data_IF_533135492651
#
_entry.id   IF_533135492651
#
_cell.length_a   1.000
_cell.length_b   1.000
_cell.length_c   1.000
_cell.angle_alpha   90.00
_cell.angle_beta   90.00
_cell.angle_gamma   90.00
#
_symmetry.space_group_name_H-M   'P 1'
#
loop_
_entity.id
_entity.type
_entity.pdbx_description
1 polymer ?
#
# COMPACT_ATOMS: atom_id res chain seq x y z
N UNK A 1 -21.96 -8.27 1.27
CA UNK A 1 -21.83 -9.16 2.60
C UNK A 1 -20.93 -10.20 2.44
N UNK A 2 -20.85 -10.80 3.70
CA UNK A 2 -20.25 -11.45 3.97
C UNK A 2 -20.51 -12.23 4.98
N UNK A 3 -20.42 -13.40 5.55
CA UNK A 3 -20.68 -14.43 6.35
C UNK A 3 -19.98 -14.47 7.70
N UNK A 4 -20.04 -14.40 8.73
CA UNK A 4 -19.64 -14.38 9.83
C UNK A 4 -18.74 -15.45 10.26
N UNK A 5 -17.75 -15.53 10.76
CA UNK A 5 -16.60 -16.95 10.26
C UNK A 5 -17.14 -17.23 11.77
N UNK A 6 -17.74 -17.04 13.04
CA UNK A 6 -17.68 -17.49 13.95
C UNK A 6 -19.53 -17.89 14.14
N UNK A 7 -20.22 -17.54 13.73
CA UNK A 7 -21.74 -18.17 14.09
C UNK A 7 -22.31 -18.35 12.58
N UNK A 8 -22.38 -17.76 10.97
CA UNK A 8 -22.62 -18.32 10.12
C UNK A 8 -23.54 -17.21 9.28
N UNK A 9 -24.18 -15.81 10.44
CA UNK A 9 -24.90 -15.10 9.90
C UNK A 9 -24.46 -14.12 8.90
N UNK A 10 -25.07 -14.05 8.18
CA UNK A 10 -25.19 -12.74 7.22
C UNK A 10 -24.46 -11.30 7.70
N UNK A 11 -23.36 -10.62 7.53
CA UNK A 11 -23.06 -9.29 8.40
C UNK A 11 -22.39 -8.25 6.84
N UNK A 12 -22.38 -7.42 7.07
CA UNK A 12 -22.15 -6.14 6.25
C UNK A 12 -20.71 -6.22 6.19
N UNK A 13 -20.14 -6.12 5.00
CA UNK A 13 -18.70 -5.79 4.47
C UNK A 13 -17.63 -5.18 5.29
N UNK A 14 -18.09 -4.23 5.82
CA UNK A 14 -17.60 -3.49 6.54
C UNK A 14 -17.50 -3.88 8.04
N UNK A 15 -18.14 -4.76 8.52
CA UNK A 15 -18.18 -4.93 9.79
C UNK A 15 -17.35 -5.37 10.73
N UNK A 16 -16.58 -4.51 12.11
CA UNK A 16 -15.18 -5.86 12.29
C UNK A 16 -15.51 -6.23 13.31
N UNK A 17 -17.07 -6.68 13.61
CA UNK A 17 -17.69 -7.54 14.90
C UNK A 17 -18.68 -7.95 14.62
N UNK A 18 -18.99 -9.01 14.53
CA UNK A 18 -20.60 -9.43 14.57
C UNK A 18 -20.90 -9.07 15.97
N UNK A 19 -22.66 -8.70 15.40
CA UNK A 19 -23.36 -7.77 16.22
C UNK A 19 -24.01 -9.32 16.77
N UNK A 20 -24.07 -10.42 16.49
CA UNK A 20 -24.82 -11.21 17.27
C UNK A 20 -24.10 -12.56 17.63
N UNK A 21 -22.50 -12.46 17.68
CA UNK A 21 -22.14 -13.32 18.41
C UNK A 21 -20.79 -12.63 18.99
N UNK A 22 -20.51 -11.74 18.75
CA UNK A 22 -19.26 -11.35 19.10
C UNK A 22 -17.95 -11.37 18.55
N UNK A 23 -18.03 -12.46 17.61
CA UNK A 23 -16.43 -12.81 16.85
C UNK A 23 -16.10 -11.57 16.13
N UNK A 24 -15.42 -11.31 16.08
CA UNK A 24 -13.83 -10.19 15.40
C UNK A 24 -13.56 -10.32 13.86
N UNK A 25 -15.00 -9.67 12.91
CA UNK A 25 -14.51 -10.34 11.62
C UNK A 25 -13.40 -9.04 11.40
N UNK A 26 -12.14 -9.29 11.61
CA UNK A 26 -11.51 -8.18 10.95
C UNK A 26 -11.43 -9.18 9.61
N UNK A 27 -11.64 -8.21 8.64
CA UNK A 27 -11.47 -8.43 7.22
C UNK A 27 -9.40 -8.43 7.27
N UNK A 28 -9.06 -9.21 7.08
CA UNK A 28 -7.31 -8.66 7.22
C UNK A 28 -7.74 -8.60 5.14
N UNK A 29 -7.07 -7.53 5.35
CA UNK A 29 -6.61 -6.54 4.15
C UNK A 29 -5.52 -7.27 3.54
N UNK A 30 -5.61 -8.43 2.74
CA UNK A 30 -4.64 -8.95 2.47
C UNK A 30 -4.04 -8.49 1.52
N UNK A 31 -3.32 -7.39 1.77
CA UNK A 31 -2.38 -5.54 1.10
C UNK A 31 -2.25 -4.88 1.54
N UNK A 32 -1.74 -5.05 3.22
CA UNK A 32 -0.87 -4.10 3.25
C UNK A 32 0.85 -4.78 3.24
N UNK A 33 0.55 -3.10 2.24
CA UNK A 33 1.56 -2.95 1.15
C UNK A 33 2.39 -1.76 2.52
N UNK A 34 3.14 -2.41 2.03
CA UNK A 34 4.75 -2.66 3.71
C UNK A 34 5.12 -1.15 3.24
N UNK A 35 5.06 -0.21 4.43
CA UNK A 35 6.07 0.95 4.08
C UNK A 35 7.03 0.79 3.57
N UNK A 36 8.00 -0.09 4.36
CA UNK A 36 9.25 -0.39 3.85
C UNK A 36 9.82 -1.53 2.54
N UNK A 37 8.74 -2.15 2.46
CA UNK A 37 8.81 -2.45 0.77
C UNK A 37 8.90 -1.62 -0.12
N UNK A 38 7.90 -0.73 0.08
CA UNK A 38 8.16 0.77 -0.72
C UNK A 38 9.24 1.43 -0.26
N UNK A 39 9.89 2.05 0.29
CA UNK A 39 11.28 2.21 0.74
C UNK A 39 11.96 1.36 0.10
N UNK A 40 12.08 0.29 0.28
CA UNK A 40 13.45 -0.06 -0.29
C UNK A 40 13.53 -0.69 -1.94
N UNK A 41 11.90 -0.77 -2.17
CA UNK A 41 12.02 -0.29 -3.98
C UNK A 41 12.34 1.14 -4.57
N UNK A 42 11.75 2.13 -3.67
CA UNK A 42 12.41 3.52 -3.97
C UNK A 42 13.39 3.72 -4.16
N UNK A 43 14.31 2.88 -2.79
CA UNK A 43 16.23 3.10 -2.96
C UNK A 43 16.92 2.10 -4.10
N UNK A 44 16.32 1.50 -3.91
CA UNK A 44 16.96 0.27 -5.15
C UNK A 44 16.92 -0.11 -6.33
N UNK A 45 15.63 0.28 -6.89
CA UNK A 45 14.54 1.12 -8.12
C UNK A 45 14.47 1.95 -8.51
N UNK A 46 14.75 2.97 -7.93
CA UNK A 46 14.43 4.52 -8.21
C UNK A 46 14.52 4.64 -9.34
N UNK A 47 15.74 4.44 -9.78
CA UNK A 47 15.80 4.35 -11.68
C UNK A 47 15.12 3.74 -12.38
N UNK A 48 14.65 3.00 -12.68
CA UNK A 48 13.22 2.70 -12.98
C UNK A 48 11.89 3.18 -12.43
N UNK A 49 11.55 3.32 -11.35
CA UNK A 49 10.40 3.73 -10.93
C UNK A 49 9.29 2.48 -10.33
N UNK A 50 9.70 1.11 -9.78
CA UNK A 50 9.15 0.16 -9.59
C UNK A 50 8.41 0.32 -8.39
N UNK A 51 8.55 1.53 -7.30
CA UNK A 51 7.93 1.58 -6.08
C UNK A 51 6.41 2.20 -6.66
N UNK A 52 6.28 2.81 -7.65
CA UNK A 52 5.19 3.54 -7.92
C UNK A 52 4.54 2.77 -8.64
N UNK A 53 4.70 1.38 -9.34
CA UNK A 53 3.93 0.68 -9.57
C UNK A 53 3.15 -0.03 -8.38
N UNK A 54 4.10 -0.26 -7.40
CA UNK A 54 4.08 -1.05 -6.09
C UNK A 54 2.65 -0.21 -5.07
N UNK A 55 3.09 1.18 -5.81
CA UNK A 55 2.14 1.94 -4.86
C UNK A 55 0.36 1.85 -5.72
N UNK A 56 0.47 1.17 -6.84
CA UNK A 56 -0.59 1.54 -7.74
C UNK A 56 -1.05 2.28 -8.24
N UNK A 57 -0.18 3.30 -8.59
CA UNK A 57 -0.05 4.76 -9.49
C UNK A 57 1.04 4.54 -10.67
N UNK A 58 0.16 3.41 -11.89
CA UNK A 58 0.69 3.15 -12.76
C UNK A 58 1.17 4.06 -14.04
N UNK A 59 0.16 5.52 -14.33
CA UNK A 59 0.60 6.41 -14.98
C UNK A 59 1.89 7.32 -14.44
N UNK A 60 2.12 7.43 -12.94
CA UNK A 60 3.81 8.19 -13.00
C UNK A 60 4.84 6.86 -12.92
N UNK A 61 4.67 5.57 -12.76
CA UNK A 61 5.15 4.41 -12.87
C UNK A 61 5.50 4.96 -14.85
N UNK A 62 4.76 4.60 -15.68
CA UNK A 62 5.22 4.76 -16.63
C UNK A 62 6.50 6.11 -17.59
N UNK A 63 5.61 7.76 -16.93
CA UNK A 63 6.44 8.61 -16.74
C UNK A 63 8.03 8.60 -16.26
N UNK A 64 8.48 7.54 -14.69
CA UNK A 64 9.23 7.25 -14.65
C UNK A 64 10.22 6.42 -15.79
N UNK A 65 9.76 5.61 -16.06
CA UNK A 65 10.69 4.77 -17.59
C UNK A 65 10.93 5.38 -18.43
N UNK A 66 9.93 6.65 -18.87
CA UNK A 66 10.08 7.60 -19.73
C UNK A 66 11.86 8.18 -19.56
N UNK A 67 11.74 9.20 -18.11
CA UNK A 67 12.50 10.01 -17.94
C UNK A 67 13.28 9.07 -17.32
N UNK A 68 13.90 7.75 -17.54
CA UNK A 68 14.73 6.84 -16.82
C UNK A 68 16.42 7.20 -17.81
N UNK A 69 16.53 7.88 -18.61
CA UNK A 69 17.52 7.98 -19.29
C UNK A 69 18.15 9.69 -18.80
N UNK A 70 17.22 10.49 -17.70
CA UNK A 70 17.85 11.87 -17.62
C UNK A 70 18.39 11.60 -16.08
N UNK A 71 18.32 10.78 -15.33
CA UNK A 71 18.72 10.32 -13.96
C UNK A 71 17.58 11.44 -12.93
N UNK A 72 17.07 11.93 -13.35
CA UNK A 72 15.89 12.88 -12.64
C UNK A 72 15.00 11.67 -11.63
N UNK A 73 14.58 10.43 -12.46
CA UNK A 73 13.80 9.82 -11.54
C UNK A 73 14.52 9.03 -10.18
N UNK A 74 15.87 8.65 -10.31
CA UNK A 74 16.90 8.62 -8.99
C UNK A 74 16.36 9.52 -8.45
N UNK A 75 16.72 11.06 -8.25
CA UNK A 75 16.86 12.04 -7.34
C UNK A 75 15.20 11.92 -6.82
N UNK A 76 14.54 12.19 -7.59
CA UNK A 76 12.84 11.95 -6.87
C UNK A 76 12.90 10.89 -5.93
N UNK A 77 12.73 9.47 -6.66
CA UNK A 77 12.79 8.29 -5.72
C UNK A 77 13.64 8.41 -4.59
N UNK A 78 15.01 9.16 -4.59
CA UNK A 78 15.62 9.30 -3.11
C UNK A 78 15.05 10.08 -2.31
N UNK A 79 14.44 11.00 -2.91
CA UNK A 79 13.57 12.45 -2.03
C UNK A 79 12.42 11.05 -1.20
N UNK A 80 11.35 10.51 -2.26
CA UNK A 80 10.25 9.59 -1.85
C UNK A 80 10.83 8.62 -0.71
N UNK A 81 12.01 7.85 -0.84
CA UNK A 81 12.55 7.17 -0.41
C UNK A 81 12.79 7.83 1.59
N UNK A 82 13.60 8.60 1.46
CA UNK A 82 13.59 9.82 3.06
C UNK A 82 12.00 9.88 2.88
N UNK A 83 11.04 10.62 2.56
CA UNK A 83 9.86 10.41 2.76
C UNK A 83 8.87 9.15 3.37
N UNK A 84 9.61 7.94 2.85
CA UNK A 84 8.94 7.08 3.33
C UNK A 84 9.22 6.51 4.56
N UNK A 85 10.27 6.24 4.69
CA UNK A 85 11.22 6.55 5.99
C UNK A 85 10.80 6.99 7.07
N UNK A 86 10.38 8.30 6.39
CA UNK A 86 9.57 9.44 8.22
C UNK A 86 8.65 9.45 8.15
N UNK A 87 7.61 8.78 7.22
CA UNK A 87 6.38 8.64 7.76
C UNK A 87 6.14 7.50 8.34
N UNK A 88 4.57 7.29 8.86
CA UNK A 88 4.47 6.51 9.94
C UNK A 88 3.29 5.46 8.80
N UNK A 89 3.47 3.96 9.21
CA UNK A 89 3.18 3.29 8.83
C UNK A 89 1.17 3.49 8.73
N UNK A 90 0.67 3.81 9.93
CA UNK A 90 -0.66 4.23 9.89
C UNK A 90 -1.19 5.58 8.48
N UNK A 91 -0.49 6.12 8.56
CA UNK A 91 -0.76 7.12 7.44
C UNK A 91 -0.43 6.25 5.87
N UNK A 92 0.67 5.60 6.10
CA UNK A 92 1.00 4.99 4.99
C UNK A 92 -0.72 4.27 4.14
N UNK A 93 -0.95 3.46 5.36
CA UNK A 93 -1.96 2.72 5.66
C UNK A 93 -3.12 3.36 4.85
N UNK A 94 -3.13 4.55 5.43
CA UNK A 94 -4.39 5.68 5.33
C UNK A 94 -4.41 6.11 3.90
N UNK A 95 -3.00 6.15 2.89
CA UNK A 95 -2.58 6.97 1.82
C UNK A 95 -2.67 5.79 0.53
N UNK A 96 -2.05 4.92 1.20
CA UNK A 96 -2.19 3.52 -0.39
C UNK A 96 -2.76 1.99 0.31
N UNK A 97 -3.60 2.22 1.67
CA UNK A 97 -3.95 1.27 1.25
C UNK A 97 -5.46 0.66 0.61
#
# INVERSE_FOLDING_TARGET
MVYCRGCGKEIHTSASSCPSCGAVQKEEITGEKSRITAALLAFFLGFIGVHKFYLGKIGTGFLYLIFCWTFIPYVISFIEFIIYLCMSDKDFAKKYG
#
